data_IF_974051167268
#
_entry.id   IF_974051167268
#
_cell.length_a   1.000
_cell.length_b   1.000
_cell.length_c   1.000
_cell.angle_alpha   90.00
_cell.angle_beta   90.00
_cell.angle_gamma   90.00
#
_symmetry.space_group_name_H-M   'P 1'
#
loop_
_entity.id
_entity.type
_entity.pdbx_description
1 polymer ?
#
# COMPACT_ATOMS: atom_id res chain seq x y z
N UNK A 1 -3.91 -4.61 9.71
CA UNK A 1 -5.05 -5.05 9.07
C UNK A 1 -5.61 -3.81 8.76
N UNK A 2 -7.14 -3.38 7.77
CA UNK A 2 -7.72 -2.24 7.53
C UNK A 2 -8.22 -1.30 8.65
N UNK A 3 -7.79 0.09 8.11
CA UNK A 3 -7.69 1.09 8.89
C UNK A 3 -9.60 1.35 9.06
N UNK A 4 -10.54 0.77 8.08
CA UNK A 4 -12.07 1.20 8.64
C UNK A 4 -12.59 -0.05 8.24
N UNK A 5 -13.42 -0.91 8.71
CA UNK A 5 -14.11 -1.90 8.40
C UNK A 5 -15.21 -1.98 7.07
N UNK A 6 -14.94 -0.36 6.54
CA UNK A 6 -16.12 -0.15 5.46
C UNK A 6 -15.34 -0.33 4.49
N UNK A 7 -13.85 -0.38 4.75
CA UNK A 7 -12.90 -0.84 2.95
C UNK A 7 -13.09 -2.54 2.97
N UNK A 8 -13.99 -3.05 3.53
CA UNK A 8 -14.19 -4.37 3.13
C UNK A 8 -14.97 -4.84 2.27
N UNK A 9 -14.24 -5.94 1.68
CA UNK A 9 -15.31 -6.23 0.08
C UNK A 9 -16.06 -7.50 0.20
N UNK A 10 -16.17 -8.40 1.12
CA UNK A 10 -17.09 -8.74 1.69
C UNK A 10 -17.06 -9.32 3.38
N UNK A 11 -18.12 -8.83 3.01
CA UNK A 11 -19.21 -8.13 4.18
C UNK A 11 -19.42 -9.19 5.68
N UNK A 12 -19.61 -10.46 4.76
CA UNK A 12 -19.90 -11.73 5.64
C UNK A 12 -18.63 -12.25 6.14
N UNK A 13 -17.47 -11.94 5.77
CA UNK A 13 -16.16 -13.21 5.82
C UNK A 13 -15.64 -11.37 6.90
N UNK A 14 -16.14 -10.08 6.90
CA UNK A 14 -15.40 -9.27 7.27
C UNK A 14 -13.73 -9.22 6.40
N UNK A 15 -13.81 -9.05 5.53
CA UNK A 15 -12.52 -9.26 4.72
C UNK A 15 -12.24 -8.59 3.11
N UNK A 16 -11.31 -7.72 3.18
CA UNK A 16 -10.83 -7.02 1.83
C UNK A 16 -9.88 -7.86 0.80
N UNK A 17 -10.52 -8.01 -0.06
CA UNK A 17 -9.90 -9.05 -1.40
C UNK A 17 -9.85 -7.56 -2.59
N UNK A 18 -8.16 -7.87 -2.75
CA UNK A 18 -7.82 -7.14 -3.72
C UNK A 18 -7.50 -8.02 -4.86
N UNK A 19 -7.78 -7.76 -6.09
CA UNK A 19 -7.19 -8.77 -7.27
C UNK A 19 -6.69 -7.74 -8.03
N UNK A 20 -5.29 -8.37 -8.44
CA UNK A 20 -4.44 -7.44 -9.32
C UNK A 20 -4.18 -5.91 -9.14
N UNK A 21 -4.10 -5.62 -7.42
CA UNK A 21 -3.82 -4.12 -7.06
C UNK A 21 -2.55 -3.40 -7.21
N UNK A 22 -2.69 -2.62 -7.61
CA UNK A 22 -1.75 -1.02 -7.43
C UNK A 22 -1.29 -1.41 -5.43
N UNK A 23 -0.14 -1.20 -5.36
CA UNK A 23 0.27 -0.83 -3.57
C UNK A 23 1.21 0.30 -3.90
N UNK A 24 0.82 1.29 -3.06
CA UNK A 24 1.40 2.48 -2.73
C UNK A 24 1.96 2.09 -1.16
N UNK A 25 3.72 2.38 -1.11
CA UNK A 25 4.41 1.95 -0.20
C UNK A 25 5.05 3.37 0.16
N UNK A 26 4.72 3.74 1.28
CA UNK A 26 5.36 4.44 2.40
C UNK A 26 5.46 4.92 3.58
N UNK A 27 6.42 5.58 4.30
CA UNK A 27 6.41 5.67 5.92
C UNK A 27 6.03 6.89 6.15
N UNK A 28 5.40 7.62 5.31
CA UNK A 28 4.77 9.42 5.53
C UNK A 28 3.01 8.67 6.08
N UNK A 29 2.41 9.83 7.04
CA UNK A 29 1.59 9.83 7.26
C UNK A 29 0.82 10.24 5.76
N UNK A 30 -0.37 10.12 5.79
CA UNK A 30 -1.82 10.68 4.94
C UNK A 30 -2.77 11.10 5.54
N UNK A 31 -2.63 12.85 5.92
CA UNK A 31 -3.74 13.39 6.63
C UNK A 31 -4.53 14.14 5.15
N UNK A 32 -4.28 14.83 4.52
CA UNK A 32 -4.70 15.36 3.19
C UNK A 32 -4.72 14.59 2.07
N UNK A 33 -5.99 14.33 1.62
CA UNK A 33 -6.24 13.65 0.52
C UNK A 33 -5.76 13.92 -1.15
N UNK A 34 -5.36 15.41 -1.38
CA UNK A 34 -4.51 16.16 -2.04
C UNK A 34 -3.60 15.90 -2.58
N UNK A 35 -2.69 14.92 -1.13
CA UNK A 35 -1.70 14.53 -1.49
C UNK A 35 -1.06 13.55 -2.28
N UNK A 36 -2.34 12.72 -2.25
CA UNK A 36 -2.43 10.90 -3.34
C UNK A 36 -3.63 11.43 -4.15
N UNK A 37 -4.58 12.38 -3.86
CA UNK A 37 -5.68 12.09 -5.53
C UNK A 37 -5.64 12.20 -7.10
N UNK A 38 -3.86 13.02 -7.15
CA UNK A 38 -3.42 12.60 -8.59
C UNK A 38 -2.84 11.02 -8.99
N UNK A 39 -2.41 10.42 -8.67
CA UNK A 39 -2.43 8.78 -7.87
C UNK A 39 -3.51 8.14 -8.44
N UNK A 40 -4.34 8.44 -7.29
CA UNK A 40 -5.51 7.82 -7.13
C UNK A 40 -6.78 8.26 -8.21
N UNK A 41 -6.61 9.89 -8.95
CA UNK A 41 -7.40 9.56 -10.46
C UNK A 41 -7.15 8.77 -11.64
N UNK A 42 -5.38 8.16 -11.76
CA UNK A 42 -5.27 7.63 -12.80
C UNK A 42 -5.34 6.20 -12.67
N UNK A 43 -5.32 5.52 -11.24
CA UNK A 43 -5.49 4.15 -10.99
C UNK A 43 -7.21 3.98 -11.01
N UNK A 44 -8.09 4.61 -10.93
CA UNK A 44 -9.53 4.41 -11.23
C UNK A 44 -10.01 4.83 -12.73
N UNK A 45 -9.09 5.71 -13.59
CA UNK A 45 -9.22 5.38 -14.76
C UNK A 45 -8.83 4.49 -15.32
N UNK A 46 -7.72 3.26 -14.80
CA UNK A 46 -7.84 2.02 -15.54
C UNK A 46 -8.14 0.99 -14.38
N UNK A 47 -9.03 1.39 -13.77
CA UNK A 47 -10.90 0.17 -12.83
C UNK A 47 -9.59 -0.14 -11.94
N UNK A 48 -8.52 -0.23 -11.69
CA UNK A 48 -7.69 -1.26 -10.60
C UNK A 48 -8.11 -0.83 -9.42
N UNK A 49 -7.96 -1.99 -8.41
CA UNK A 49 -7.73 -1.19 -6.75
C UNK A 49 -6.28 -1.11 -6.32
N UNK A 50 -6.44 -0.80 -5.33
CA UNK A 50 -5.39 0.34 -4.57
C UNK A 50 -5.02 -0.16 -3.13
N UNK A 51 -3.99 -0.93 -2.87
CA UNK A 51 -3.49 -1.14 -0.99
C UNK A 51 -2.65 0.30 -0.83
N UNK A 52 -2.86 0.70 0.12
CA UNK A 52 -2.16 1.61 0.52
C UNK A 52 -1.41 1.08 2.04
N UNK A 53 -0.13 1.36 2.09
CA UNK A 53 0.65 1.10 3.04
C UNK A 53 1.21 2.06 3.54
N UNK A 54 1.28 2.78 4.88
CA UNK A 54 1.37 4.47 5.54
C UNK A 54 1.75 4.29 6.79
N UNK A 55 2.34 5.04 7.06
CA UNK A 55 2.59 5.12 8.66
C UNK A 55 1.40 5.29 9.30
N UNK A 56 0.44 6.27 8.91
CA UNK A 56 -0.66 6.10 9.22
C UNK A 56 -1.47 6.56 7.73
N UNK A 57 -2.73 6.42 8.03
CA UNK A 57 -4.25 7.37 7.30
C UNK A 57 -4.79 8.19 8.33
N UNK A 58 -4.70 9.01 8.28
CA UNK A 58 -5.53 10.14 9.23
C UNK A 58 -6.19 11.19 8.78
N UNK A 59 -7.16 12.27 9.84
CA UNK A 59 -7.34 13.45 9.13
C UNK A 59 -8.34 13.14 7.99
N UNK A 60 -8.79 14.51 7.22
CA UNK A 60 -9.83 14.18 6.18
C UNK A 60 -9.39 13.06 4.92
N UNK A 61 -8.86 12.40 4.77
CA UNK A 61 -8.19 10.97 3.85
C UNK A 61 -8.56 10.19 4.30
N UNK A 62 -8.55 9.49 5.70
CA UNK A 62 -9.46 8.32 5.33
C UNK A 62 -10.84 8.42 5.61
N UNK A 63 -12.17 9.89 5.97
CA UNK A 63 -12.96 9.66 6.12
C UNK A 63 -13.27 9.61 4.58
N UNK A 64 -12.51 10.22 3.89
CA UNK A 64 -12.79 10.59 2.13
C UNK A 64 -12.60 9.41 1.23
N UNK A 65 -11.53 8.45 1.54
CA UNK A 65 -11.19 7.35 1.11
C UNK A 65 -12.74 6.19 1.10
N UNK A 66 -13.02 6.30 2.65
CA UNK A 66 -13.99 5.25 2.79
C UNK A 66 -15.06 5.64 2.18
N UNK A 67 -15.14 7.27 2.07
CA UNK A 67 -16.53 7.68 1.36
C UNK A 67 -16.68 7.05 0.12
N UNK A 68 -15.77 7.32 -0.67
CA UNK A 68 -15.13 7.13 -2.08
C UNK A 68 -15.87 5.59 -2.37
N UNK A 69 -14.94 4.79 -1.06
CA UNK A 69 -14.80 3.61 -1.43
C UNK A 69 -16.62 2.71 -1.34
N UNK A 70 -17.76 3.45 -0.13
CA UNK A 70 -18.63 2.99 -0.26
C UNK A 70 -19.62 3.32 -1.22
N UNK A 71 -19.30 4.36 -2.43
CA UNK A 71 -19.63 5.00 -3.45
C UNK A 71 -19.23 4.27 -4.56
N UNK A 72 -18.22 3.08 -4.35
CA UNK A 72 -17.70 2.21 -5.62
C UNK A 72 -16.59 3.18 -6.71
N UNK A 73 -16.34 4.65 -5.75
CA UNK A 73 -15.60 5.06 -6.72
C UNK A 73 -14.42 4.27 -6.97
N UNK A 74 -13.32 4.41 -5.79
CA UNK A 74 -12.21 4.07 -5.45
C UNK A 74 -12.04 2.55 -4.84
N UNK A 75 -11.72 2.00 -5.80
CA UNK A 75 -11.29 0.09 -5.07
C UNK A 75 -10.00 0.02 -4.12
N UNK A 76 -9.84 0.89 -2.80
CA UNK A 76 -9.35 1.29 -1.76
C UNK A 76 -9.07 0.95 -0.77
N UNK A 77 -7.90 0.09 0.03
CA UNK A 77 -7.68 0.18 1.29
C UNK A 77 -7.00 0.18 1.87
N UNK A 78 -6.76 1.28 2.82
CA UNK A 78 -5.63 1.33 3.83
C UNK A 78 -5.39 0.79 4.76
N UNK A 79 -3.71 0.50 4.93
CA UNK A 79 -3.13 -0.15 5.93
C UNK A 79 -1.96 0.43 6.93
N UNK A 80 -2.27 0.31 8.14
CA UNK A 80 -1.06 1.22 9.15
C UNK A 80 0.44 0.20 7.98
N UNK A 81 1.73 0.57 7.96
CA UNK A 81 2.98 0.08 7.70
C UNK A 81 3.04 -1.07 9.44
N UNK A 82 4.06 -2.05 8.85
CA UNK A 82 4.37 -3.16 9.46
C UNK A 82 5.38 -2.57 10.69
N UNK A 83 5.69 -2.64 12.05
CA UNK A 83 6.81 -2.60 11.97
C UNK A 83 6.61 -0.56 13.02
N UNK A 84 8.07 -0.68 13.22
CA UNK A 84 7.95 0.64 14.14
C UNK A 84 9.61 1.06 13.95
N UNK A 85 9.86 2.99 14.09
CA UNK A 85 11.69 3.14 13.35
C UNK A 85 11.99 2.48 12.84
N UNK A 86 13.56 2.25 12.22
CA UNK A 86 14.22 2.01 11.60
C UNK A 86 13.88 0.50 10.98
N UNK A 87 13.35 -0.89 11.61
CA UNK A 87 12.60 -1.62 11.76
C UNK A 87 11.46 -1.33 10.52
N UNK A 88 10.45 -0.47 10.23
CA UNK A 88 10.13 -0.46 9.61
C UNK A 88 10.66 0.02 7.95
N UNK A 89 10.75 0.98 8.26
CA UNK A 89 12.28 1.20 7.10
C UNK A 89 12.72 0.05 6.05
N UNK A 90 13.33 -1.13 7.06
CA UNK A 90 13.47 -2.29 6.41
C UNK A 90 12.35 -2.99 5.89
N UNK A 91 11.18 -3.03 6.99
CA UNK A 91 9.71 -3.95 6.43
C UNK A 91 9.46 -3.39 5.41
N UNK A 92 9.17 -1.84 4.99
CA UNK A 92 8.24 -1.64 3.86
C UNK A 92 9.72 -1.63 2.64
N UNK A 93 10.85 -1.87 2.65
CA UNK A 93 11.74 -2.58 1.34
C UNK A 93 11.51 -3.81 1.49
N UNK A 94 11.06 -4.75 1.60
CA UNK A 94 10.92 -5.68 1.95
C UNK A 94 9.84 -5.57 0.77
N UNK A 95 8.92 -5.07 1.46
CA UNK A 95 7.42 -5.25 0.26
C UNK A 95 7.53 -4.68 -1.04
N UNK A 96 8.54 -3.11 -1.38
CA UNK A 96 8.63 -3.02 -2.32
C UNK A 96 9.66 -3.73 -3.03
N UNK A 97 10.65 -4.61 -2.69
CA UNK A 97 11.30 -5.73 -3.24
C UNK A 97 10.50 -6.64 -3.22
N UNK A 98 9.67 -7.20 -3.28
CA UNK A 98 8.90 -8.54 -3.11
C UNK A 98 7.33 -7.69 -4.32
N UNK A 99 7.05 -6.77 -4.45
CA UNK A 99 6.13 -6.20 -5.02
C UNK A 99 6.88 -5.44 -6.05
N UNK A 100 8.13 -5.41 -6.56
CA UNK A 100 8.35 -4.20 -7.59
C UNK A 100 7.88 -2.78 -7.58
N UNK A 101 7.82 -2.37 -6.05
CA UNK A 101 7.38 -0.91 -6.34
C UNK A 101 8.72 0.03 -5.32
N UNK A 102 8.36 1.16 -5.23
CA UNK A 102 9.44 2.07 -4.69
C UNK A 102 8.77 2.82 -3.29
N UNK A 103 9.47 2.74 -2.30
CA UNK A 103 9.18 3.68 -1.08
C UNK A 103 9.34 4.52 -1.47
N UNK A 104 8.13 5.43 -1.02
CA UNK A 104 7.91 7.10 -1.00
C UNK A 104 8.21 7.65 0.09
N UNK A 105 9.46 8.24 0.63
CA UNK A 105 9.58 8.75 1.51
C UNK A 105 10.60 9.50 1.30
N UNK A 106 10.93 10.62 2.61
CA UNK A 106 11.56 12.07 2.36
C UNK A 106 12.96 11.70 2.59
N UNK A 107 13.47 10.29 3.04
CA UNK A 107 14.63 10.11 2.88
C UNK A 107 15.01 9.81 1.91
N UNK A 108 14.59 9.52 0.94
CA UNK A 108 14.86 9.45 -0.56
C UNK A 108 14.42 11.06 -1.39
N UNK A 109 13.85 11.78 -1.23
CA UNK A 109 13.62 13.37 -1.50
C UNK A 109 12.29 12.75 -2.65
N UNK A 110 11.40 12.13 -2.08
CA UNK A 110 10.09 11.57 -2.68
C UNK A 110 9.25 12.02 -2.11
N UNK A 111 8.17 12.87 -3.02
CA UNK A 111 6.62 13.42 -2.33
C UNK A 111 5.87 12.47 -3.09
N UNK A 112 4.47 12.23 -2.11
CA UNK A 112 3.53 11.63 -2.40
C UNK A 112 2.84 12.67 -3.34
N UNK A 113 2.82 13.87 -3.62
CA UNK A 113 1.81 14.40 -5.05
C UNK A 113 2.49 14.38 -6.50
N UNK A 114 4.13 13.70 -6.20
CA UNK A 114 4.39 13.46 -7.66
C UNK A 114 4.98 11.53 -7.48
N UNK A 115 3.84 10.91 -6.99
CA UNK A 115 4.05 9.42 -7.28
C UNK A 115 3.05 8.87 -8.57
N UNK A 116 4.44 8.42 -9.35
CA UNK A 116 3.65 7.86 -10.43
C UNK A 116 3.38 6.42 -10.25
N UNK A 117 2.34 5.73 -11.26
CA UNK A 117 2.11 4.31 -11.36
C UNK A 117 3.37 3.27 -11.26
N UNK A 118 4.42 3.97 -12.00
CA UNK A 118 5.63 2.75 -12.08
C UNK A 118 6.48 2.99 -10.76
N UNK A 119 6.55 3.72 -9.88
CA UNK A 119 6.88 3.53 -8.35
C UNK A 119 6.06 2.73 -7.29
N UNK A 120 4.80 2.25 -8.34
CA UNK A 120 3.52 1.49 -7.06
C UNK A 120 3.93 -0.15 -7.55
N UNK A 121 3.97 -0.73 -6.08
CA UNK A 121 4.20 -1.99 -6.49
C UNK A 121 2.84 -2.82 -7.04
N UNK A 122 2.90 -4.31 -7.03
CA UNK A 122 2.12 -4.87 -8.04
C UNK A 122 2.25 -6.00 -6.97
N UNK A 123 0.53 -6.98 -7.10
CA UNK A 123 0.75 -7.94 -6.40
C UNK A 123 -0.41 -9.29 -7.58
N UNK A 124 -0.38 -10.30 -7.49
CA UNK A 124 -1.71 -10.77 -8.12
C UNK A 124 -3.15 -10.62 -6.96
N UNK A 125 -2.56 -10.85 -5.77
CA UNK A 125 -3.84 -10.87 -4.66
C UNK A 125 -3.48 -10.13 -3.78
N UNK A 126 -4.22 -9.36 -2.88
CA UNK A 126 -4.38 -8.55 -1.67
C UNK A 126 -5.74 -9.40 -0.68
N UNK A 127 -5.44 -9.78 0.48
CA UNK A 127 -6.46 -10.22 1.25
C UNK A 127 -5.65 -9.36 2.59
N UNK A 128 -7.16 -8.63 3.82
CA UNK A 128 -6.68 -7.93 4.47
C UNK A 128 -8.02 -8.21 5.62
N UNK A 129 -7.48 -8.24 6.47
CA UNK A 129 -8.48 -8.79 7.13
C UNK A 129 -8.29 -7.42 8.35
N UNK A 130 -8.94 -7.58 10.01
CA UNK A 130 -8.94 -7.05 10.79
C UNK A 130 -7.66 -6.55 11.50
N UNK A 131 -7.19 -8.01 11.57
CA UNK A 131 -5.45 -7.89 12.02
C UNK A 131 -4.14 -7.90 11.12
N UNK A 132 -4.21 -8.96 10.03
CA UNK A 132 -3.39 -9.05 9.08
C UNK A 132 -3.14 -8.30 7.63
N UNK A 133 -2.62 -8.19 7.52
CA UNK A 133 -2.11 -7.83 5.51
C UNK A 133 -1.29 -9.24 4.57
N UNK A 134 -2.32 -9.79 3.99
CA UNK A 134 -1.17 -10.85 3.43
C UNK A 134 -1.27 -10.34 1.63
N UNK A 135 -0.32 -10.18 1.11
CA UNK A 135 0.16 -10.19 -0.37
C UNK A 135 0.67 -11.05 -0.79
N UNK A 136 0.33 -11.78 -1.90
CA UNK A 136 0.11 -12.91 -2.98
C UNK A 136 0.78 -13.01 -4.30
N UNK A 137 2.02 -13.13 -4.32
CA UNK A 137 2.41 -13.23 -5.84
C UNK A 137 2.67 -11.74 -6.41
N UNK A 138 3.59 -11.16 -5.32
CA UNK A 138 4.18 -9.56 -5.93
C UNK A 138 4.80 -10.01 -7.02
N UNK A 139 5.04 -8.58 -7.59
CA UNK A 139 5.27 -8.69 -9.19
C UNK A 139 7.40 -7.94 -9.13
N UNK A 140 7.81 -8.33 -8.36
CA UNK A 140 9.26 -7.95 -8.06
C UNK A 140 9.95 -8.92 -8.82
N UNK A 141 11.02 -8.15 -9.09
CA UNK A 141 12.04 -8.88 -9.99
C UNK A 141 12.38 -9.99 -8.91
N UNK A 142 13.06 -11.39 -9.85
CA UNK A 142 13.33 -12.30 -8.46
C UNK A 142 15.11 -11.94 -8.38
N UNK A 143 15.70 -11.14 -9.30
CA UNK A 143 17.37 -10.91 -8.68
C UNK A 143 16.97 -9.58 -7.24
N UNK A 144 15.89 -9.06 -7.68
CA UNK A 144 15.83 -8.08 -6.38
C UNK A 144 15.53 -8.77 -5.07
N UNK A 145 14.23 -9.56 -5.62
CA UNK A 145 14.09 -10.51 -3.97
C UNK A 145 15.43 -10.97 -3.43
N UNK A 146 15.93 -11.58 -4.58
CA UNK A 146 17.11 -12.32 -4.08
C UNK A 146 18.29 -11.73 -3.45
N UNK A 147 18.97 -10.27 -3.92
CA UNK A 147 19.42 -9.47 -3.13
C UNK A 147 19.19 -8.69 -2.01
N UNK A 148 17.65 -8.76 -1.53
CA UNK A 148 17.05 -8.27 -0.45
C UNK A 148 17.27 -9.36 0.19
N UNK A 149 16.84 -10.84 0.11
CA UNK A 149 16.83 -11.97 0.67
C UNK A 149 18.39 -11.99 1.56
N UNK A 150 19.28 -11.87 0.59
CA UNK A 150 20.91 -11.82 1.08
C UNK A 150 21.42 -11.06 1.92
N UNK A 151 21.14 -9.47 1.69
CA UNK A 151 21.26 -8.56 2.11
C UNK A 151 20.47 -8.85 4.03
N UNK A 152 19.20 -9.25 3.88
CA UNK A 152 18.51 -9.65 5.47
C UNK A 152 19.67 -10.83 6.11
N UNK A 153 20.01 -11.83 5.39
CA UNK A 153 20.99 -13.13 5.88
C UNK A 153 22.40 -12.35 6.76
N UNK A 154 22.50 -11.50 5.98
CA UNK A 154 24.03 -10.53 6.24
C UNK A 154 23.93 -9.95 7.31
N UNK A 155 22.91 -9.36 7.82
CA UNK A 155 22.55 -9.25 9.42
C UNK A 155 21.84 -9.71 10.78
N UNK A 156 22.20 -11.09 10.38
CA UNK A 156 21.85 -12.32 11.40
C UNK A 156 23.62 -12.31 11.67
#
# INVERSE_FOLDING_TARGET
GYLSQYMVTDNDKMEADLENPYILITDKKISNIQDILPMLQEIVQQGRSLLIIADDVTGEALPTLVLNKIRGTFNVVAVKAPGFGDRRKEQLADIAALTGGTVISEDLGLELKDTQLSQLGQARRVTITKDSTTIVDGSGAKEAIQERVDTIRKQI
#
